data_IF_019198714928
#
_entry.id   IF_019198714928
#
_cell.length_a   1.000
_cell.length_b   1.000
_cell.length_c   1.000
_cell.angle_alpha   90.00
_cell.angle_beta   90.00
_cell.angle_gamma   90.00
#
_symmetry.space_group_name_H-M   'P 1'
#
loop_
_entity.id
_entity.type
_entity.pdbx_description
1 polymer ?
#
# COMPACT_ATOMS: atom_id res chain seq x y z
N UNK A 1 78.39 -20.67 -48.41
CA UNK A 1 78.21 -19.79 -49.49
C UNK A 1 77.63 -20.40 -50.31
N UNK A 2 76.40 -19.47 -50.62
CA UNK A 2 76.31 -18.76 -51.98
C UNK A 2 76.56 -19.69 -53.09
N UNK A 3 75.92 -19.40 -54.52
CA UNK A 3 74.79 -19.28 -54.76
C UNK A 3 74.10 -19.98 -55.50
N UNK A 4 72.63 -19.64 -55.70
CA UNK A 4 71.80 -19.23 -57.19
C UNK A 4 71.80 -20.24 -58.12
N UNK A 5 69.79 -20.00 -58.47
CA UNK A 5 69.42 -19.99 -59.37
C UNK A 5 69.18 -21.81 -60.40
N UNK A 6 68.10 -22.27 -60.71
CA UNK A 6 67.44 -22.55 -61.71
C UNK A 6 66.09 -22.79 -62.15
N UNK A 7 65.22 -22.24 -63.08
CA UNK A 7 64.49 -21.76 -63.41
C UNK A 7 63.01 -23.17 -63.22
N UNK A 8 62.05 -22.45 -62.44
CA UNK A 8 60.29 -22.63 -62.51
C UNK A 8 60.22 -23.11 -64.52
N UNK A 9 59.78 -24.57 -63.55
CA UNK A 9 58.04 -25.05 -64.00
C UNK A 9 57.10 -25.50 -62.99
N UNK A 10 56.11 -24.36 -62.95
CA UNK A 10 55.30 -24.49 -61.33
C UNK A 10 54.05 -26.08 -61.47
N UNK A 11 55.08 -26.10 -60.00
CA UNK A 11 53.36 -27.25 -59.65
C UNK A 11 52.36 -26.16 -59.41
N UNK A 12 50.88 -27.81 -59.67
CA UNK A 12 49.68 -27.58 -59.02
C UNK A 12 49.63 -27.55 -57.75
N UNK A 13 48.47 -26.83 -57.25
CA UNK A 13 47.58 -27.47 -56.63
C UNK A 13 46.85 -26.67 -55.89
N UNK A 14 45.98 -26.67 -55.86
CA UNK A 14 44.30 -26.03 -55.40
C UNK A 14 44.60 -24.89 -54.07
N UNK A 15 43.92 -23.87 -54.52
CA UNK A 15 43.98 -22.96 -53.30
C UNK A 15 42.51 -21.81 -53.99
N UNK A 16 42.23 -21.36 -52.84
CA UNK A 16 40.65 -20.15 -52.87
C UNK A 16 40.94 -18.68 -53.71
N UNK A 17 39.96 -18.15 -54.27
CA UNK A 17 39.45 -16.97 -54.22
C UNK A 17 37.81 -17.11 -55.15
N UNK A 18 36.99 -16.34 -54.42
CA UNK A 18 36.41 -15.12 -53.71
C UNK A 18 36.08 -14.27 -54.76
N UNK A 19 34.52 -14.29 -55.20
CA UNK A 19 34.29 -12.45 -55.30
C UNK A 19 32.68 -12.78 -55.47
N UNK A 20 31.86 -11.56 -54.52
CA UNK A 20 30.59 -11.40 -55.00
C UNK A 20 29.91 -10.74 -53.65
N UNK A 21 30.26 -9.75 -53.10
CA UNK A 21 29.78 -8.38 -52.09
C UNK A 21 28.67 -8.33 -52.29
N UNK A 22 27.26 -8.75 -51.25
CA UNK A 22 26.35 -8.64 -51.11
C UNK A 22 25.79 -8.10 -49.56
N UNK A 23 26.31 -6.88 -49.27
CA UNK A 23 25.56 -6.19 -47.77
C UNK A 23 23.88 -6.65 -47.85
N UNK A 24 23.81 -7.86 -46.93
CA UNK A 24 22.69 -7.89 -46.08
C UNK A 24 22.61 -7.39 -44.39
N UNK A 25 22.53 -6.00 -44.30
CA UNK A 25 22.39 -5.31 -42.93
C UNK A 25 21.42 -6.00 -42.30
N UNK A 26 22.18 -6.98 -41.90
CA UNK A 26 21.66 -7.88 -40.27
C UNK A 26 21.36 -6.76 -38.90
N UNK A 27 20.31 -6.24 -39.08
CA UNK A 27 19.68 -5.04 -38.06
C UNK A 27 19.04 -6.30 -36.63
N UNK A 28 20.47 -6.24 -36.05
CA UNK A 28 20.56 -6.41 -34.61
C UNK A 28 19.66 -5.41 -34.21
N UNK A 29 18.55 -5.94 -34.02
CA UNK A 29 17.63 -5.40 -32.62
C UNK A 29 17.84 -6.00 -31.89
N UNK A 30 18.10 -5.62 -30.51
CA UNK A 30 18.40 -5.72 -28.97
C UNK A 30 17.09 -7.15 -28.75
N UNK A 31 17.07 -8.16 -29.31
CA UNK A 31 16.30 -9.22 -28.29
C UNK A 31 16.34 -8.94 -26.64
N UNK A 32 15.83 -8.39 -26.25
CA UNK A 32 15.26 -8.30 -24.80
C UNK A 32 14.85 -10.02 -24.53
N UNK A 33 16.08 -10.51 -23.87
CA UNK A 33 16.25 -12.06 -23.65
C UNK A 33 15.52 -12.39 -22.18
N UNK A 34 14.37 -12.68 -22.00
CA UNK A 34 14.12 -13.41 -21.18
C UNK A 34 14.56 -14.24 -20.66
N UNK A 35 15.44 -14.56 -19.21
CA UNK A 35 15.99 -15.90 -19.04
C UNK A 35 14.90 -17.36 -18.98
N UNK A 36 15.18 -18.01 -19.68
CA UNK A 36 14.26 -19.62 -20.47
C UNK A 36 14.69 -20.32 -18.81
N UNK A 37 13.42 -20.77 -18.98
CA UNK A 37 13.49 -21.87 -17.33
C UNK A 37 14.40 -22.89 -17.64
N UNK A 38 15.60 -23.24 -18.82
CA UNK A 38 16.60 -24.17 -18.66
C UNK A 38 17.71 -23.47 -18.30
N UNK A 39 17.84 -22.20 -18.20
CA UNK A 39 18.74 -21.42 -17.32
C UNK A 39 19.19 -21.14 -15.99
N UNK A 40 17.72 -22.18 -15.24
CA UNK A 40 17.29 -21.67 -13.66
C UNK A 40 17.59 -23.44 -13.12
N UNK A 41 18.00 -24.12 -13.62
CA UNK A 41 18.23 -25.65 -13.28
C UNK A 41 18.79 -26.19 -11.70
N UNK A 42 20.01 -25.07 -12.00
CA UNK A 42 20.88 -25.21 -10.63
C UNK A 42 20.15 -24.38 -9.54
N UNK A 43 20.41 -25.01 -8.49
CA UNK A 43 20.18 -24.45 -6.99
C UNK A 43 20.93 -23.32 -6.94
N UNK A 44 22.34 -22.75 -6.95
CA UNK A 44 22.88 -21.65 -7.59
C UNK A 44 22.56 -20.66 -8.36
N UNK A 45 22.02 -21.11 -9.88
CA UNK A 45 21.10 -20.16 -10.77
C UNK A 45 19.98 -19.49 -10.29
N UNK A 46 19.30 -20.90 -8.71
CA UNK A 46 18.25 -20.17 -8.80
C UNK A 46 18.42 -19.10 -7.74
N UNK A 47 18.97 -19.34 -6.84
CA UNK A 47 19.56 -18.41 -5.69
C UNK A 47 19.89 -17.16 -6.15
N UNK A 48 20.78 -17.04 -7.46
CA UNK A 48 21.25 -15.62 -8.12
C UNK A 48 19.77 -15.05 -8.68
N UNK A 49 19.16 -16.08 -9.35
CA UNK A 49 18.06 -15.39 -10.53
C UNK A 49 17.54 -14.61 -8.94
N UNK A 50 16.88 -15.08 -7.70
CA UNK A 50 16.11 -14.53 -6.64
C UNK A 50 16.72 -13.62 -6.29
N UNK A 51 17.95 -13.59 -6.05
CA UNK A 51 18.50 -11.92 -5.47
C UNK A 51 18.26 -10.73 -6.84
N UNK A 52 18.45 -10.95 -8.10
CA UNK A 52 18.14 -9.91 -9.03
C UNK A 52 16.72 -9.74 -9.00
N UNK A 53 15.89 -10.85 -9.22
CA UNK A 53 14.19 -10.58 -8.99
C UNK A 53 13.93 -9.66 -8.09
N UNK A 54 14.19 -10.06 -6.85
CA UNK A 54 14.03 -9.63 -5.59
C UNK A 54 13.98 -7.81 -5.14
N UNK A 55 15.40 -7.91 -6.27
CA UNK A 55 16.04 -6.32 -6.34
C UNK A 55 14.96 -5.56 -7.43
N UNK A 56 14.44 -6.00 -8.29
CA UNK A 56 13.98 -5.47 -9.81
C UNK A 56 12.17 -5.25 -8.75
N UNK A 57 11.96 -6.13 -8.03
CA UNK A 57 11.00 -6.32 -7.52
C UNK A 57 10.41 -5.14 -6.31
N UNK A 58 11.79 -4.88 -5.63
CA UNK A 58 11.52 -3.80 -5.17
C UNK A 58 11.84 -2.44 -5.91
N UNK A 59 12.52 -2.06 -6.57
CA UNK A 59 12.84 -0.73 -7.45
C UNK A 59 11.08 -0.99 -8.10
N UNK A 60 10.05 -1.52 -8.47
CA UNK A 60 8.77 -1.58 -9.43
C UNK A 60 8.16 -1.31 -8.57
N UNK A 61 7.89 -1.32 -6.55
CA UNK A 61 6.95 -1.04 -5.80
C UNK A 61 8.05 0.28 -5.74
N UNK A 62 9.08 0.83 -5.46
CA UNK A 62 9.28 1.94 -5.27
C UNK A 62 8.77 3.36 -6.46
N UNK A 63 8.62 2.21 -7.76
CA UNK A 63 8.20 3.13 -9.22
C UNK A 63 7.00 3.66 -8.56
N UNK A 64 5.69 2.51 -8.04
CA UNK A 64 4.96 2.46 -8.00
C UNK A 64 4.68 3.74 -7.10
N UNK A 65 5.07 3.59 -5.88
CA UNK A 65 5.01 4.76 -4.94
C UNK A 65 5.00 6.23 -5.13
N UNK A 66 6.15 6.14 -6.19
CA UNK A 66 6.46 7.67 -6.80
C UNK A 66 5.51 8.46 -8.01
N UNK A 67 4.70 7.52 -8.80
CA UNK A 67 4.18 8.00 -9.22
C UNK A 67 2.54 7.84 -8.63
N UNK A 68 2.41 7.56 -7.65
CA UNK A 68 1.38 8.34 -6.68
C UNK A 68 1.63 9.47 -6.49
N UNK A 69 2.49 9.93 -6.11
CA UNK A 69 2.69 10.98 -5.40
C UNK A 69 3.76 12.55 -6.68
N UNK A 70 3.19 11.88 -8.27
CA UNK A 70 3.72 12.44 -9.33
C UNK A 70 4.80 12.73 -9.41
N UNK A 71 5.56 11.66 -9.02
CA UNK A 71 7.22 11.58 -9.06
C UNK A 71 7.35 10.45 -9.99
N UNK A 72 8.77 10.89 -11.15
CA UNK A 72 8.98 9.22 -11.67
C UNK A 72 10.41 8.77 -11.16
N UNK A 73 10.62 7.64 -11.90
CA UNK A 73 11.71 6.67 -12.06
C UNK A 73 11.83 6.36 -13.24
N UNK A 74 13.14 6.64 -13.63
CA UNK A 74 13.39 6.03 -15.15
C UNK A 74 14.13 4.46 -15.12
N UNK A 75 13.26 3.45 -15.35
CA UNK A 75 13.69 2.14 -14.79
C UNK A 75 14.65 1.83 -16.02
N UNK A 76 14.74 2.27 -16.88
CA UNK A 76 16.20 2.29 -17.61
C UNK A 76 17.64 2.39 -16.87
N UNK A 77 17.83 3.82 -16.84
CA UNK A 77 18.29 4.34 -15.79
C UNK A 77 18.55 3.79 -14.61
N UNK A 78 18.02 2.96 -13.62
CA UNK A 78 17.83 1.90 -12.35
C UNK A 78 18.45 0.81 -12.96
N UNK A 79 18.30 0.31 -14.31
CA UNK A 79 19.07 -1.02 -14.56
C UNK A 79 20.39 -0.06 -15.10
N UNK A 80 20.41 0.17 -15.73
CA UNK A 80 21.78 0.98 -16.03
C UNK A 80 22.82 0.83 -15.03
N UNK A 81 22.31 1.66 -13.86
CA UNK A 81 23.39 1.91 -12.09
C UNK A 81 23.14 1.01 -11.62
N UNK A 82 22.38 -0.30 -11.81
CA UNK A 82 22.37 -1.17 -10.80
C UNK A 82 23.52 -2.36 -12.11
N UNK A 83 23.28 -2.39 -13.34
CA UNK A 83 24.75 -3.19 -14.08
C UNK A 83 26.17 -2.37 -13.51
N UNK A 84 25.97 -1.06 -14.09
CA UNK A 84 27.53 -0.66 -13.68
C UNK A 84 28.14 -0.68 -11.80
N UNK A 85 27.04 -0.82 -11.35
CA UNK A 85 27.61 -1.49 -9.71
C UNK A 85 28.09 -2.61 -9.95
N UNK A 86 27.46 -3.30 -10.10
CA UNK A 86 28.04 -4.75 -10.69
C UNK A 86 29.31 -5.49 -10.98
N UNK A 87 29.58 -4.38 -11.79
CA UNK A 87 30.42 -4.27 -12.79
C UNK A 87 31.56 -3.89 -12.03
N UNK A 88 31.30 -3.12 -10.87
CA UNK A 88 32.27 -1.89 -9.82
C UNK A 88 32.70 -0.50 -10.60
N UNK A 89 32.12 -0.14 -11.64
CA UNK A 89 32.07 0.70 -12.22
C UNK A 89 31.33 1.87 -12.00
N UNK A 90 30.52 1.90 -11.11
CA UNK A 90 29.04 3.05 -10.60
C UNK A 90 29.45 4.23 -11.50
N UNK A 91 28.96 5.19 -12.14
CA UNK A 91 28.76 6.45 -12.78
C UNK A 91 29.11 7.62 -11.35
N UNK A 92 28.31 7.16 -10.40
CA UNK A 92 28.34 8.37 -9.57
C UNK A 92 29.18 7.67 -8.28
N UNK A 93 29.80 9.09 -7.44
CA UNK A 93 30.20 8.53 -6.25
C UNK A 93 29.29 7.94 -5.46
N UNK A 94 29.80 7.29 -4.28
CA UNK A 94 29.03 6.63 -3.06
C UNK A 94 28.36 8.29 -2.30
N UNK A 95 28.97 9.55 -2.36
CA UNK A 95 29.13 10.98 -1.88
C UNK A 95 27.89 11.62 -2.67
N UNK A 96 27.53 11.20 -4.17
CA UNK A 96 26.52 12.09 -4.95
C UNK A 96 25.13 10.98 -4.60
N UNK A 97 25.39 9.46 -4.41
CA UNK A 97 24.49 8.97 -4.46
C UNK A 97 23.28 8.91 -3.25
N UNK A 98 24.31 9.02 -2.11
CA UNK A 98 23.76 9.01 -0.68
C UNK A 98 23.21 10.50 -0.90
N UNK A 99 23.71 11.70 -1.25
CA UNK A 99 23.51 12.77 -1.39
C UNK A 99 21.74 13.23 -2.44
N UNK A 100 21.82 12.70 -3.44
CA UNK A 100 20.92 12.57 -4.68
C UNK A 100 19.70 11.86 -3.52
N UNK A 101 19.71 10.84 -2.89
CA UNK A 101 18.96 9.48 -2.32
C UNK A 101 18.20 10.81 -1.46
N UNK A 102 18.57 10.85 -0.16
CA UNK A 102 18.65 11.67 0.95
C UNK A 102 18.09 12.94 0.26
N UNK A 103 18.15 14.14 -0.64
CA UNK A 103 17.03 14.75 -1.24
C UNK A 103 15.56 14.60 -1.79
N UNK A 104 16.00 13.28 -2.40
CA UNK A 104 14.87 12.36 -2.98
C UNK A 104 13.78 12.27 -2.21
N UNK A 105 14.28 11.36 -1.08
CA UNK A 105 13.45 10.68 0.50
C UNK A 105 12.72 11.90 1.43
N UNK A 106 13.75 13.39 1.24
CA UNK A 106 13.36 14.62 1.74
C UNK A 106 11.89 14.78 0.61
N UNK A 107 11.82 15.38 -0.94
CA UNK A 107 10.89 15.31 -1.45
C UNK A 107 9.80 14.72 -1.66
N UNK A 108 9.97 13.47 -1.67
CA UNK A 108 8.84 11.93 -1.38
C UNK A 108 8.02 12.46 0.32
N UNK A 109 8.67 12.78 1.01
CA UNK A 109 8.35 12.67 2.64
C UNK A 109 7.54 13.93 2.46
N UNK A 110 7.70 15.38 1.74
CA UNK A 110 6.63 16.41 1.57
C UNK A 110 5.89 16.21 0.73
N UNK A 111 5.92 15.45 0.26
CA UNK A 111 5.07 15.31 -1.49
C UNK A 111 3.74 14.60 -0.41
N UNK A 112 3.97 13.43 0.39
CA UNK A 112 3.27 12.72 1.52
C UNK A 112 2.32 13.89 2.40
N UNK A 113 3.28 14.40 3.19
CA UNK A 113 2.71 15.01 4.10
C UNK A 113 1.71 16.66 3.50
N UNK A 114 1.65 16.79 1.82
CA UNK A 114 1.21 17.70 1.14
C UNK A 114 -0.13 16.52 1.15
N UNK A 115 -0.33 15.85 0.36
CA UNK A 115 -0.70 14.89 0.52
C UNK A 115 -1.92 14.22 1.30
N UNK A 116 -1.52 14.23 2.64
CA UNK A 116 -1.88 13.75 3.75
C UNK A 116 -2.79 14.70 4.46
N UNK A 117 -2.20 16.05 4.03
CA UNK A 117 -2.84 17.59 4.33
C UNK A 117 -4.17 17.46 3.35
N UNK A 118 -3.70 17.52 1.92
CA UNK A 118 -5.22 17.09 1.06
C UNK A 118 -6.34 16.03 1.33
N UNK A 119 -5.64 15.08 1.79
CA UNK A 119 -6.64 13.85 2.10
C UNK A 119 -7.54 13.71 3.32
N UNK A 120 -6.73 14.79 4.56
CA UNK A 120 -7.53 15.17 5.86
C UNK A 120 -8.66 16.60 5.55
N UNK A 121 -8.23 16.92 4.36
CA UNK A 121 -9.30 18.19 4.26
C UNK A 121 -10.51 18.01 3.48
N UNK A 122 -10.13 16.68 2.96
CA UNK A 122 -11.35 15.56 2.20
C UNK A 122 -12.10 15.12 2.61
N UNK A 123 -11.36 14.33 3.22
CA UNK A 123 -12.22 13.64 5.13
C UNK A 123 -13.16 14.36 5.85
N UNK A 124 -12.43 15.79 6.32
CA UNK A 124 -13.86 16.92 6.73
C UNK A 124 -14.94 17.10 6.09
N UNK A 125 -14.46 17.66 4.75
CA UNK A 125 -15.71 18.02 4.05
C UNK A 125 -16.75 16.58 3.28
N UNK A 126 -15.99 15.78 2.91
CA UNK A 126 -17.05 14.57 2.71
C UNK A 126 -17.44 13.88 4.25
N UNK A 127 -17.20 14.54 5.15
CA UNK A 127 -17.60 13.56 6.33
C UNK A 127 -18.59 14.26 6.95
N UNK A 128 -18.18 15.96 6.87
CA UNK A 128 -19.89 16.86 7.03
C UNK A 128 -20.57 16.69 6.06
N UNK A 129 -20.53 16.59 4.82
CA UNK A 129 -21.67 16.23 3.75
C UNK A 129 -22.43 14.69 3.83
N UNK A 130 -21.95 13.66 4.39
CA UNK A 130 -22.00 12.67 5.07
C UNK A 130 -23.05 12.49 6.10
N UNK A 131 -22.41 13.74 7.04
CA UNK A 131 -23.08 13.88 8.52
C UNK A 131 -24.62 14.47 8.18
N UNK A 132 -24.64 15.06 7.31
CA UNK A 132 -25.68 16.33 6.90
C UNK A 132 -27.03 15.46 6.05
N UNK A 133 -26.30 14.90 5.41
CA UNK A 133 -27.60 13.85 4.52
C UNK A 133 -28.00 12.76 5.74
N UNK A 134 -27.00 12.01 6.31
CA UNK A 134 -27.69 11.43 6.92
C UNK A 134 -28.44 11.41 8.39
N UNK A 135 -28.46 12.50 8.80
CA UNK A 135 -29.52 13.24 9.99
C UNK A 135 -30.55 14.02 9.37
N UNK A 136 -30.98 13.79 7.70
CA UNK A 136 -32.15 14.11 7.40
C UNK A 136 -32.85 12.68 7.01
N UNK A 137 -32.48 11.38 7.59
CA UNK A 137 -32.55 10.10 7.14
C UNK A 137 -33.72 9.69 8.09
N UNK A 138 -34.82 9.34 7.82
CA UNK A 138 -36.00 8.74 8.88
C UNK A 138 -35.33 7.60 9.78
N UNK A 139 -35.84 8.06 11.06
CA UNK A 139 -35.29 7.06 12.41
C UNK A 139 -33.56 7.41 12.72
N UNK A 140 -33.05 8.75 12.46
CA UNK A 140 -32.07 9.08 12.75
C UNK A 140 -32.07 10.23 13.80
N UNK A 141 -31.31 9.63 15.08
CA UNK A 141 -31.48 10.97 15.67
C UNK A 141 -30.11 11.47 16.15
N UNK A 142 -30.08 12.79 15.93
CA UNK A 142 -28.66 13.50 16.21
C UNK A 142 -28.57 13.93 17.94
N UNK A 143 -27.53 13.40 18.74
CA UNK A 143 -27.25 14.33 19.91
C UNK A 143 -26.56 15.73 19.97
N UNK A 144 -26.58 16.20 21.37
CA UNK A 144 -26.20 17.88 21.65
C UNK A 144 -24.52 16.93 20.46
N UNK A 145 -23.34 16.38 20.96
CA UNK A 145 -21.93 16.14 20.72
C UNK A 145 -21.85 16.06 19.21
N UNK A 146 -23.07 15.86 18.23
CA UNK A 146 -23.35 15.63 16.92
C UNK A 146 -22.59 14.37 16.45
N UNK A 147 -22.99 13.30 17.40
CA UNK A 147 -23.25 12.26 17.21
C UNK A 147 -24.43 11.56 16.59
N UNK A 148 -24.51 11.00 15.61
CA UNK A 148 -26.09 10.18 14.98
C UNK A 148 -26.17 8.92 15.16
N UNK A 149 -27.23 8.47 15.62
CA UNK A 149 -27.39 6.92 15.91
C UNK A 149 -29.19 6.54 15.15
N UNK A 150 -29.11 5.83 14.80
CA UNK A 150 -30.82 4.49 14.34
C UNK A 150 -30.59 3.52 15.08
N UNK A 151 -31.96 3.10 15.87
CA UNK A 151 -32.00 2.19 15.84
C UNK A 151 -32.40 0.82 15.27
N UNK A 152 -31.71 -0.25 15.37
CA UNK A 152 -32.12 -1.42 14.24
C UNK A 152 -32.97 -2.42 14.97
N UNK A 153 -32.68 -2.67 16.13
CA UNK A 153 -33.20 -3.60 16.93
C UNK A 153 -33.40 -3.13 18.19
N UNK A 154 -34.51 -2.78 18.52
CA UNK A 154 -34.70 -2.70 20.15
C UNK A 154 -34.32 -3.46 21.25
N UNK A 155 -33.73 -3.16 22.35
CA UNK A 155 -32.99 -4.20 23.57
C UNK A 155 -34.31 -3.82 24.26
N UNK A 156 -34.42 -4.84 25.57
CA UNK A 156 -34.91 -4.46 26.88
C UNK A 156 -34.53 -4.82 28.11
N UNK A 157 -32.87 -5.01 28.03
CA UNK A 157 -32.20 -4.98 29.32
C UNK A 157 -31.74 -3.94 29.52
N UNK A 158 -30.60 -4.13 30.64
CA UNK A 158 -30.08 -3.12 31.32
C UNK A 158 -28.93 -1.83 30.18
N UNK A 159 -29.12 -0.54 30.31
CA UNK A 159 -28.23 0.28 29.58
C UNK A 159 -27.19 0.59 30.88
N UNK A 160 -25.62 0.55 29.83
CA UNK A 160 -24.66 0.20 30.43
C UNK A 160 -23.89 1.85 30.95
N UNK A 161 -23.66 1.87 32.04
CA UNK A 161 -22.66 3.05 32.62
C UNK A 161 -21.88 3.66 31.61
N UNK A 162 -20.71 4.89 31.45
CA UNK A 162 -19.53 4.98 30.96
C UNK A 162 -18.73 4.37 31.42
N UNK A 163 -18.93 3.72 32.84
CA UNK A 163 -17.62 2.70 33.15
C UNK A 163 -17.85 1.06 33.23
N UNK A 164 -18.65 0.93 33.04
CA UNK A 164 -19.18 -0.76 32.71
C UNK A 164 -18.60 -1.14 31.46
N UNK A 165 -17.98 -2.88 31.81
CA UNK A 165 -17.32 -3.22 30.79
C UNK A 165 -19.12 -4.01 29.97
N UNK A 166 -18.95 -3.73 28.11
CA UNK A 166 -19.79 -4.39 27.30
C UNK A 166 -19.32 -5.30 26.70
N UNK A 167 -19.87 -6.10 26.35
CA UNK A 167 -19.87 -7.58 24.97
C UNK A 167 -20.83 -7.17 23.89
N UNK A 168 -20.35 -7.24 23.00
CA UNK A 168 -20.53 -6.81 21.71
C UNK A 168 -20.13 -7.19 20.24
N UNK A 169 -21.01 -7.41 19.78
CA UNK A 169 -20.50 -7.65 17.98
C UNK A 169 -21.06 -5.98 17.15
N UNK A 170 -19.96 -6.19 16.72
CA UNK A 170 -19.94 -4.75 15.91
C UNK A 170 -19.12 -4.91 14.66
N UNK A 171 -19.43 -4.13 13.81
CA UNK A 171 -18.58 -3.92 12.10
C UNK A 171 -18.63 -2.30 12.41
N UNK A 172 -17.22 -2.39 11.84
CA UNK A 172 -16.93 -0.46 12.03
C UNK A 172 -16.28 0.25 10.22
N UNK A 173 -17.04 0.65 9.81
CA UNK A 173 -16.51 1.10 8.11
C UNK A 173 -16.38 2.71 7.85
N UNK A 174 -15.51 2.87 7.12
CA UNK A 174 -14.94 4.77 6.76
C UNK A 174 -16.82 5.06 5.93
N UNK A 175 -17.11 6.15 6.04
CA UNK A 175 -17.89 6.46 4.65
C UNK A 175 -18.28 5.77 3.98
N UNK A 176 -17.05 5.38 2.72
CA UNK A 176 -17.35 4.96 1.44
C UNK A 176 -17.12 3.26 1.36
N UNK A 177 -17.68 2.59 2.99
CA UNK A 177 -17.96 1.03 3.25
C UNK A 177 -16.71 0.49 3.54
N UNK A 178 -15.38 0.97 3.74
CA UNK A 178 -14.64 0.34 3.82
C UNK A 178 -14.33 -0.45 4.86
N UNK A 179 -14.55 -1.51 5.38
CA UNK A 179 -14.20 -1.98 6.55
C UNK A 179 -12.92 -1.81 7.20
N UNK A 180 -13.13 -1.21 8.53
CA UNK A 180 -11.51 -1.51 8.86
C UNK A 180 -11.32 -2.25 10.41
N UNK A 181 -12.70 -2.37 10.62
CA UNK A 181 -12.60 -3.50 11.72
C UNK A 181 -14.30 -4.24 12.00
N UNK A 182 -14.24 -5.44 12.38
CA UNK A 182 -15.57 -6.39 12.99
C UNK A 182 -15.29 -7.57 13.45
N UNK A 183 -15.81 -7.49 14.83
CA UNK A 183 -15.90 -8.38 15.47
C UNK A 183 -16.52 -9.81 14.78
N UNK A 184 -17.34 -9.65 13.84
CA UNK A 184 -18.27 -10.78 12.42
C UNK A 184 -16.64 -11.19 11.95
N UNK A 185 -15.99 -10.55 11.21
CA UNK A 185 -14.41 -11.15 11.04
C UNK A 185 -13.76 -11.97 11.73
N UNK A 186 -13.51 -11.91 13.20
CA UNK A 186 -12.94 -12.68 13.73
C UNK A 186 -13.95 -14.03 14.57
N UNK A 187 -14.99 -13.71 13.86
CA UNK A 187 -16.18 -15.14 14.33
C UNK A 187 -16.39 -15.14 15.94
N UNK A 188 -16.10 -13.98 17.04
CA UNK A 188 -16.64 -14.10 18.14
C UNK A 188 -16.41 -12.50 18.48
N UNK A 189 -17.70 -12.17 19.98
CA UNK A 189 -17.69 -10.99 20.53
C UNK A 189 -16.42 -10.37 21.02
N UNK A 190 -16.81 -9.24 21.41
CA UNK A 190 -15.67 -8.12 21.77
C UNK A 190 -16.22 -7.76 23.12
N UNK A 191 -15.14 -7.67 23.93
CA UNK A 191 -15.56 -7.35 24.88
C UNK A 191 -14.77 -5.80 25.65
N UNK A 192 -15.38 -4.26 25.67
CA UNK A 192 -15.17 -2.77 25.81
C UNK A 192 -15.17 -2.72 27.09
N UNK A 193 -14.33 -2.32 28.02
CA UNK A 193 -14.60 -1.43 28.77
C UNK A 193 -15.05 0.50 28.41
N UNK A 194 -15.85 0.90 28.53
CA UNK A 194 -16.80 1.77 27.84
C UNK A 194 -15.70 2.92 28.23
N UNK A 195 -15.00 3.31 29.36
CA UNK A 195 -14.42 3.98 29.64
C UNK A 195 -12.66 4.65 28.80
N UNK A 196 -12.63 3.47 27.85
CA UNK A 196 -11.03 3.11 27.25
C UNK A 196 -11.48 2.87 25.62
N UNK A 197 -12.67 3.13 25.29
CA UNK A 197 -12.94 3.45 23.46
C UNK A 197 -13.49 5.28 22.99
N UNK A 198 -13.57 5.13 21.66
CA UNK A 198 -13.32 6.39 21.24
C UNK A 198 -14.41 7.00 22.11
N UNK A 199 -15.27 8.79 22.30
CA UNK A 199 -15.50 9.38 22.95
C UNK A 199 -17.24 8.98 22.30
N UNK A 200 -17.37 8.73 20.77
CA UNK A 200 -18.54 8.29 20.50
C UNK A 200 -19.15 7.02 20.85
N UNK A 201 -18.41 5.95 20.79
CA UNK A 201 -18.87 4.45 21.32
C UNK A 201 -19.35 5.11 23.50
N UNK A 202 -18.30 5.75 23.84
CA UNK A 202 -18.32 5.89 25.48
C UNK A 202 -20.18 6.78 25.65
N UNK A 203 -20.13 7.19 24.43
CA UNK A 203 -21.61 8.04 24.35
C UNK A 203 -22.93 7.04 24.02
N UNK A 204 -22.40 6.84 22.90
CA UNK A 204 -23.52 5.76 21.78
C UNK A 204 -23.96 4.55 22.89
N UNK A 205 -23.01 3.48 23.34
CA UNK A 205 -23.40 2.82 24.00
C UNK A 205 -24.30 2.75 24.88
N UNK A 206 -24.44 3.77 26.01
CA UNK A 206 -24.81 4.03 26.96
C UNK A 206 -26.43 4.51 26.50
N UNK A 207 -26.55 4.69 25.53
CA UNK A 207 -27.82 4.73 24.79
C UNK A 207 -28.95 3.59 24.64
N UNK A 208 -28.32 2.40 23.85
CA UNK A 208 -28.33 1.24 23.83
C UNK A 208 -29.02 0.67 24.82
N UNK A 209 -30.09 -0.10 24.99
CA UNK A 209 -30.86 -1.19 26.44
C UNK A 209 -29.62 -2.52 25.33
N UNK A 210 -29.18 -3.95 26.49
CA UNK A 210 -28.98 -4.92 26.33
C UNK A 210 -29.74 -5.65 25.00
N UNK A 211 -29.50 -6.32 24.46
CA UNK A 211 -29.95 -6.72 23.16
C UNK A 211 -30.45 -6.29 21.78
N UNK A 212 -29.75 -4.74 22.07
CA UNK A 212 -29.97 -3.68 21.19
C UNK A 212 -29.20 -3.89 20.11
N UNK A 213 -29.56 -3.36 18.86
CA UNK A 213 -28.89 -3.20 17.46
C UNK A 213 -28.97 -1.87 16.78
N UNK A 214 -27.69 -1.47 17.18
CA UNK A 214 -27.53 0.13 16.76
C UNK A 214 -26.63 0.35 15.60
N UNK A 215 -27.26 1.46 14.85
CA UNK A 215 -26.16 1.86 13.99
C UNK A 215 -25.41 3.42 14.50
N UNK A 216 -24.10 3.56 14.57
CA UNK A 216 -23.92 4.96 14.66
C UNK A 216 -22.87 5.70 13.79
N UNK A 217 -23.40 6.66 12.96
CA UNK A 217 -21.95 7.95 12.68
C UNK A 217 -21.65 8.55 13.56
N UNK A 218 -20.11 8.52 13.77
CA UNK A 218 -19.35 9.25 14.75
C UNK A 218 -18.78 10.35 13.63
N UNK A 219 -18.99 11.61 13.72
CA UNK A 219 -17.61 12.85 13.98
C UNK A 219 -16.63 12.67 14.17
N UNK A 220 -15.27 12.77 13.51
CA UNK A 220 -14.16 12.43 13.64
C UNK A 220 -13.89 12.91 15.03
N UNK A 221 -14.72 14.40 15.55
CA UNK A 221 -14.20 14.90 16.59
C UNK A 221 -14.47 13.50 17.97
N UNK A 222 -15.45 12.99 18.01
CA UNK A 222 -15.86 12.07 18.69
C UNK A 222 -15.35 10.21 18.45
N UNK A 223 -14.14 10.40 17.27
CA UNK A 223 -13.30 9.32 16.94
C UNK A 223 -11.92 9.20 17.13
N UNK A 224 -10.91 9.32 16.04
CA UNK A 224 -9.92 9.10 16.49
C UNK A 224 -9.07 10.71 15.49
N UNK A 225 -9.99 11.97 15.33
CA UNK A 225 -9.41 13.12 14.89
C UNK A 225 -8.57 13.13 13.92
N UNK A 226 -7.59 14.57 14.04
CA UNK A 226 -6.70 14.50 13.10
C UNK A 226 -5.74 13.16 12.98
N UNK A 227 -5.58 12.05 13.87
CA UNK A 227 -4.81 11.17 14.08
C UNK A 227 -5.04 10.21 13.40
N UNK A 228 -3.95 9.23 12.68
CA UNK A 228 -4.43 8.30 11.42
C UNK A 228 -4.18 6.92 12.59
N UNK A 229 -4.89 5.32 11.88
CA UNK A 229 -4.72 4.56 13.12
C UNK A 229 -5.40 2.96 11.90
N UNK A 230 -4.22 2.32 11.63
CA UNK A 230 -4.87 1.27 10.49
C UNK A 230 -5.12 2.28 8.87
N UNK A 231 -6.28 1.60 8.71
CA UNK A 231 -6.71 2.47 7.57
C UNK A 231 -7.84 3.98 7.91
N UNK A 232 -7.99 4.06 9.29
CA UNK A 232 -8.46 4.98 9.43
C UNK A 232 -7.58 6.45 9.19
N UNK A 233 -7.89 7.11 7.97
CA UNK A 233 -7.46 8.38 8.15
C UNK A 233 -7.23 9.14 8.57
N UNK A 234 -6.52 10.44 9.02
CA UNK A 234 -7.16 11.84 9.37
C UNK A 234 -8.60 12.64 9.48
N UNK A 235 -9.03 13.13 10.41
CA UNK A 235 -10.63 13.53 10.33
C UNK A 235 -11.90 12.69 9.38
N UNK A 236 -11.52 11.05 9.53
CA UNK A 236 -12.48 10.39 9.50
C UNK A 236 -14.04 10.11 9.84
N UNK A 237 -14.60 10.56 9.19
CA UNK A 237 -16.02 10.12 10.08
C UNK A 237 -16.29 8.49 10.13
N UNK A 238 -16.67 7.88 11.29
CA UNK A 238 -16.97 6.64 11.43
C UNK A 238 -18.34 6.09 11.09
N UNK A 239 -18.78 4.67 10.47
CA UNK A 239 -19.97 4.11 10.46
C UNK A 239 -19.68 3.20 11.65
N UNK A 240 -19.95 2.75 12.60
CA UNK A 240 -20.31 1.42 13.09
C UNK A 240 -21.44 0.72 12.97
N UNK A 241 -21.93 -0.50 13.24
CA UNK A 241 -23.21 -1.44 13.20
C UNK A 241 -22.81 -1.60 14.87
N UNK A 242 -23.60 -1.89 15.68
CA UNK A 242 -23.37 -2.49 17.46
C UNK A 242 -24.48 -3.07 17.43
N UNK A 243 -24.11 -4.34 18.21
CA UNK A 243 -25.46 -5.45 18.38
C UNK A 243 -24.62 -5.37 20.26
N UNK A 244 -25.35 -5.21 21.23
CA UNK A 244 -25.51 -5.28 22.71
C UNK A 244 -25.50 -6.28 23.42
N UNK A 245 -24.96 -7.18 23.36
CA UNK A 245 -24.79 -8.38 23.83
C UNK A 245 -25.70 -8.67 25.51
N UNK A 246 -24.25 -8.12 25.93
CA UNK A 246 -24.21 -8.16 27.46
C UNK A 246 -23.99 -6.68 27.94
N UNK A 247 -24.15 -6.58 29.36
CA UNK A 247 -23.09 -5.72 30.03
C UNK A 247 -22.74 -6.24 31.38
N UNK A 248 -21.28 -6.06 31.46
CA UNK A 248 -20.57 -6.80 32.58
C UNK A 248 -19.97 -5.65 33.71
N UNK A 249 -21.25 -5.87 34.92
CA UNK A 249 -21.29 -5.48 35.75
C UNK A 249 -19.72 -5.89 36.64
N UNK A 250 -18.80 -5.51 37.00
CA UNK A 250 -18.15 -5.99 38.09
C UNK A 250 -18.47 -5.60 39.33
N UNK A 251 -19.50 -5.82 39.85
CA UNK A 251 -20.28 -5.88 40.81
C UNK A 251 -20.29 -7.06 41.66
N UNK A 252 -19.79 -8.61 41.86
CA UNK A 252 -20.24 -9.15 42.86
C UNK A 252 -18.85 -8.74 43.88
#
# INVERSE_FOLDING_TARGET
>A
MKQSLAAIAVLSVLGLTACGEQTEATTTSPETQATSAASLETPVARQSYSIGASMGSFALSRQKQLVELDMTLDMEIVRQGFNDALNGQPALSLEEMQTIIRNSDQEVRAKQEAAATVSAQQNVDAGKAFLAENAGKEGVTVTESGLQYEVLVEGTGVKPLATDTVKVHYKGTLIDGTEFDSSYSRGEPAEFPLNRVIPGWTEGVQLMSEGSKFKFVIPSELAYGERATGSITPNSTLVFEVELLDVLNDEE
#
